data_IF_738559512604
#
_entry.id   IF_738559512604
#
_cell.length_a   1.000
_cell.length_b   1.000
_cell.length_c   1.000
_cell.angle_alpha   90.00
_cell.angle_beta   90.00
_cell.angle_gamma   90.00
#
_symmetry.space_group_name_H-M   'P 1'
#
loop_
_entity.id
_entity.type
_entity.pdbx_description
1 polymer ?
#
# COMPACT_ATOMS: atom_id res chain seq x y z
N UNK A 1 -7.73 -4.28 6.58
CA UNK A 1 -7.30 -4.50 5.03
C UNK A 1 -7.26 -3.68 3.97
N UNK A 2 -5.45 -3.46 3.52
CA UNK A 2 -5.36 -3.00 2.68
C UNK A 2 -5.54 -3.19 1.26
N UNK A 3 -5.27 -2.73 -0.06
CA UNK A 3 -4.93 -3.08 -1.32
C UNK A 3 -3.73 -3.65 -1.42
N UNK A 4 -4.28 -5.05 -1.94
CA UNK A 4 -2.69 -5.92 -2.31
C UNK A 4 -2.32 -5.81 -3.76
N UNK A 5 -1.07 -4.78 -3.80
CA UNK A 5 -0.41 -5.28 -5.18
C UNK A 5 0.70 -6.29 -5.90
N UNK A 6 0.30 -6.97 -6.93
CA UNK A 6 1.00 -8.37 -7.17
C UNK A 6 1.92 -8.12 -8.43
N UNK A 7 3.17 -8.69 -8.59
CA UNK A 7 3.49 -8.72 -9.56
C UNK A 7 3.55 -10.26 -10.38
N UNK A 8 3.43 -9.72 -11.95
CA UNK A 8 2.60 -10.85 -12.58
C UNK A 8 3.84 -11.46 -13.78
N UNK A 9 4.62 -12.35 -12.93
CA UNK A 9 6.25 -12.94 -13.56
C UNK A 9 5.77 -13.84 -13.87
N UNK A 10 4.06 -14.88 -14.01
CA UNK A 10 4.16 -15.76 -14.56
C UNK A 10 2.83 -15.37 -15.83
N UNK A 11 2.84 -14.34 -16.09
CA UNK A 11 2.08 -13.99 -17.25
C UNK A 11 0.80 -14.19 -17.06
N UNK A 12 0.08 -14.68 -16.14
CA UNK A 12 -1.06 -15.34 -16.13
C UNK A 12 -2.32 -14.26 -16.24
N UNK A 13 -3.19 -14.71 -17.12
CA UNK A 13 -4.26 -14.30 -17.13
C UNK A 13 -5.37 -13.69 -16.20
N UNK A 14 -5.81 -12.54 -15.43
CA UNK A 14 -6.82 -12.04 -14.58
C UNK A 14 -8.18 -11.74 -15.01
N UNK A 15 -9.36 -12.38 -13.99
CA UNK A 15 -10.67 -11.99 -14.21
C UNK A 15 -11.03 -11.06 -13.40
N UNK A 16 -12.03 -10.53 -13.61
CA UNK A 16 -12.60 -8.69 -12.58
C UNK A 16 -12.40 -8.24 -11.60
N UNK A 17 -11.87 -9.48 -11.15
CA UNK A 17 -11.78 -9.24 -9.52
C UNK A 17 -10.37 -8.63 -9.42
N UNK A 18 -9.88 -8.54 -10.11
CA UNK A 18 -7.95 -7.35 -10.10
C UNK A 18 -8.29 -6.68 -11.12
N UNK A 19 -7.70 -5.75 -10.90
CA UNK A 19 -7.62 -4.21 -12.01
C UNK A 19 -5.81 -4.98 -12.06
N UNK A 20 -5.70 -4.80 -13.93
CA UNK A 20 -4.20 -4.51 -14.45
C UNK A 20 -3.78 -3.58 -14.81
N UNK A 21 -2.72 -3.27 -14.28
CA UNK A 21 -1.69 -2.41 -13.94
C UNK A 21 -0.46 -2.51 -15.45
N UNK A 22 -0.30 -1.29 -16.37
CA UNK A 22 0.32 -1.24 -17.50
C UNK A 22 1.28 -0.13 -16.70
N UNK A 23 2.54 -0.65 -16.63
CA UNK A 23 3.66 0.60 -16.25
C UNK A 23 4.53 1.58 -17.73
N UNK A 24 4.65 2.83 -17.16
CA UNK A 24 5.09 3.19 -18.42
C UNK A 24 7.38 2.97 -18.40
N UNK A 25 7.74 3.12 -19.16
CA UNK A 25 9.26 2.03 -19.76
C UNK A 25 9.77 2.62 -18.62
N UNK A 26 9.79 4.03 -17.49
CA UNK A 26 10.53 4.44 -16.85
C UNK A 26 10.56 3.66 -15.49
N UNK A 27 9.20 3.12 -15.08
CA UNK A 27 9.03 2.21 -14.41
C UNK A 27 9.17 0.25 -14.19
N UNK A 28 9.69 -0.01 -12.86
CA UNK A 28 9.64 -1.58 -13.29
C UNK A 28 8.89 -1.65 -11.86
N UNK A 29 7.91 -3.06 -12.39
CA UNK A 29 7.06 -3.65 -11.30
C UNK A 29 7.45 -3.90 -9.92
N UNK A 30 8.64 -4.75 -9.93
CA UNK A 30 9.07 -4.79 -8.36
C UNK A 30 9.22 -3.76 -7.37
N UNK A 31 9.71 -2.38 -8.04
CA UNK A 31 9.86 -1.09 -7.57
C UNK A 31 8.60 -0.41 -7.03
N UNK A 32 8.00 -1.01 -7.84
CA UNK A 32 6.25 0.09 -7.94
C UNK A 32 5.66 -0.87 -6.75
N UNK A 33 5.84 -2.10 -6.95
CA UNK A 33 4.84 -2.80 -5.81
C UNK A 33 5.45 -2.63 -4.67
N UNK A 34 7.16 -2.86 -4.34
CA UNK A 34 7.50 -1.73 -3.08
C UNK A 34 7.33 -0.61 -2.74
N UNK A 35 7.14 0.46 -3.46
CA UNK A 35 6.61 1.36 -3.19
C UNK A 35 5.24 1.78 -3.03
N UNK A 36 4.65 0.65 -3.13
CA UNK A 36 3.20 1.04 -3.21
C UNK A 36 2.88 1.24 -1.41
N UNK A 37 3.37 0.04 -0.66
CA UNK A 37 3.36 -0.19 0.66
C UNK A 37 3.98 0.90 2.04
N UNK A 38 4.21 1.84 1.60
CA UNK A 38 4.30 3.21 2.27
C UNK A 38 3.30 3.60 2.59
N UNK A 39 3.70 4.49 3.96
CA UNK A 39 2.52 5.39 4.55
C UNK A 39 1.95 6.41 4.38
N UNK A 40 2.69 6.60 3.36
CA UNK A 40 1.90 8.16 2.47
C UNK A 40 0.50 7.53 1.77
N UNK A 41 1.66 6.66 0.67
CA UNK A 41 0.61 5.72 -0.37
C UNK A 41 -0.67 5.27 0.36
N UNK A 42 -0.09 4.42 1.54
CA UNK A 42 -1.49 3.45 2.29
C UNK A 42 -2.37 4.41 3.42
N UNK A 43 -2.16 5.71 3.69
CA UNK A 43 -2.96 6.78 4.08
C UNK A 43 -3.77 7.15 3.17
N UNK A 44 -2.95 7.39 1.82
CA UNK A 44 -4.29 7.94 0.30
C UNK A 44 -5.20 6.97 0.12
N UNK A 45 -4.65 6.02 0.37
CA UNK A 45 -6.08 4.55 0.40
C UNK A 45 -6.92 4.67 0.91
N UNK A 46 -6.48 4.69 1.91
CA UNK A 46 -7.98 4.88 3.10
C UNK A 46 -8.37 6.04 3.51
N UNK A 47 -7.74 7.14 2.37
CA UNK A 47 -8.40 8.88 2.04
C UNK A 47 -9.52 8.60 1.05
N UNK A 48 -9.22 7.50 -0.14
CA UNK A 48 -9.54 7.79 -1.55
C UNK A 48 -10.15 6.36 -1.60
N UNK A 49 -9.83 5.81 -0.94
CA UNK A 49 -10.89 4.22 -1.28
C UNK A 49 -11.98 4.43 -0.70
N UNK A 50 -13.05 3.66 -2.04
CA UNK A 50 -14.59 2.98 -1.42
C UNK A 50 -14.71 2.23 -0.42
N UNK A 51 -15.76 2.85 0.53
CA UNK A 51 -16.27 2.15 1.31
C UNK A 51 -17.07 1.22 1.34
N UNK A 52 -17.76 0.09 1.64
CA UNK A 52 -19.13 -0.31 1.66
C UNK A 52 -19.61 -1.39 2.88
N UNK A 53 -20.29 -1.80 3.08
CA UNK A 53 -21.39 -1.74 4.20
C UNK A 53 -19.96 -3.21 4.53
N UNK A 54 -19.92 -3.64 5.78
CA UNK A 54 -18.61 -4.50 6.52
C UNK A 54 -17.57 -4.23 6.54
N UNK A 55 -17.33 -2.78 6.29
CA UNK A 55 -15.78 -1.80 6.22
C UNK A 55 -15.23 -2.53 5.11
N UNK A 56 -15.67 -3.01 4.25
CA UNK A 56 -15.14 -3.67 2.41
C UNK A 56 -14.91 -2.13 2.00
N UNK A 57 -13.14 -1.86 1.64
CA UNK A 57 -12.58 -1.60 0.85
C UNK A 57 -12.34 -1.83 -0.71
N UNK A 58 -12.99 -0.72 -1.74
CA UNK A 58 -12.43 -1.12 -2.94
C UNK A 58 -11.52 0.40 -2.67
N UNK A 59 -10.14 -0.05 -3.95
CA UNK A 59 -9.73 0.95 -4.49
C UNK A 59 -10.08 0.79 -6.45
N UNK A 60 -10.93 1.55 -6.76
CA UNK A 60 -11.13 2.11 -8.09
C UNK A 60 -10.25 2.28 -8.70
N UNK A 61 -9.48 1.89 -10.68
CA UNK A 61 -8.62 2.28 -11.23
C UNK A 61 -8.56 3.87 -10.97
N UNK A 62 -9.78 4.70 -11.18
CA UNK A 62 -9.87 6.58 -11.14
C UNK A 62 -8.83 6.66 -9.69
N UNK A 63 -9.20 5.71 -8.44
CA UNK A 63 -8.45 6.70 -7.53
C UNK A 63 -7.60 5.60 -7.27
N UNK A 64 -7.03 4.82 -7.55
CA UNK A 64 -5.61 4.43 -7.66
C UNK A 64 -4.49 5.17 -8.41
N UNK A 65 -5.08 6.01 -9.72
CA UNK A 65 -4.56 7.11 -10.68
C UNK A 65 -4.35 8.77 -9.58
N UNK A 66 -5.40 8.56 -8.67
CA UNK A 66 -4.96 9.67 -7.87
C UNK A 66 -3.94 10.01 -6.69
N UNK A 67 -3.61 8.72 -6.57
CA UNK A 67 -2.51 8.44 -5.21
C UNK A 67 -1.49 8.93 -5.63
N UNK A 68 -1.16 9.49 -4.56
CA UNK A 68 0.38 10.06 -4.87
C UNK A 68 1.06 8.80 -3.86
N UNK A 69 2.36 8.54 -4.82
CA UNK A 69 3.08 7.63 -4.67
C UNK A 69 4.61 7.99 -4.80
N UNK A 70 5.31 7.75 -3.88
CA UNK A 70 6.57 8.37 -4.02
C UNK A 70 7.30 6.89 -4.57
N UNK A 71 8.14 7.30 -5.89
CA UNK A 71 9.24 6.19 -6.48
C UNK A 71 10.29 6.45 -6.01
N UNK A 72 11.14 5.22 -5.74
CA UNK A 72 12.65 4.61 -5.63
C UNK A 72 12.44 3.90 -6.91
N UNK A 73 13.36 3.33 -7.45
CA UNK A 73 13.71 1.85 -7.69
C UNK A 73 14.80 1.16 -6.43
N UNK A 74 14.20 0.04 -6.32
CA UNK A 74 14.78 -0.67 -4.93
C UNK A 74 15.68 -2.06 -5.48
N UNK A 75 16.28 -2.74 -4.67
CA UNK A 75 17.15 -3.57 -4.72
C UNK A 75 16.53 -4.99 -5.02
N UNK A 76 17.33 -5.93 -5.47
CA UNK A 76 16.19 -7.05 -5.76
C UNK A 76 15.97 -8.14 -4.46
N UNK A 77 16.69 -7.72 -3.50
CA UNK A 77 17.35 -8.27 -2.24
C UNK A 77 16.06 -7.50 -1.42
N UNK A 78 15.68 -6.12 -1.40
CA UNK A 78 14.69 -5.65 -0.58
C UNK A 78 13.53 -6.00 -1.33
N UNK A 79 13.41 -6.24 -2.66
CA UNK A 79 11.93 -6.66 -2.69
C UNK A 79 11.46 -7.99 -2.60
N UNK A 80 12.67 -9.14 -2.46
CA UNK A 80 12.48 -10.23 -1.81
C UNK A 80 12.14 -10.26 -0.14
N UNK A 81 12.37 -9.39 0.47
CA UNK A 81 12.73 -9.70 2.03
C UNK A 81 11.16 -9.41 1.78
N UNK A 82 10.64 -7.97 1.06
CA UNK A 82 8.93 -7.55 1.69
C UNK A 82 8.05 -8.48 0.71
N UNK A 83 8.43 -9.38 -0.14
CA UNK A 83 7.42 -11.12 -0.44
C UNK A 83 7.82 -12.07 0.80
N UNK A 84 8.93 -12.10 1.18
CA UNK A 84 9.30 -12.89 2.41
C UNK A 84 8.47 -12.69 3.34
N UNK A 85 7.77 -11.52 3.49
CA UNK A 85 7.57 -10.63 4.46
C UNK A 85 5.89 -10.84 4.90
N UNK A 86 5.24 -10.86 3.50
CA UNK A 86 4.21 -11.22 3.19
C UNK A 86 3.75 -12.41 2.89
N UNK A 87 5.07 -13.38 2.36
CA UNK A 87 4.96 -15.33 2.69
C UNK A 87 4.82 -15.52 4.65
N UNK A 88 5.85 -15.03 5.16
CA UNK A 88 5.17 -14.82 6.77
C UNK A 88 4.00 -14.48 7.71
N UNK A 89 3.38 -13.82 6.93
CA UNK A 89 2.06 -13.52 7.49
C UNK A 89 2.93 -12.18 8.64
N UNK A 90 3.82 -11.55 8.23
CA UNK A 90 4.42 -10.39 9.47
C UNK A 90 2.78 -9.16 9.19
N UNK A 91 3.26 -8.43 10.54
CA UNK A 91 2.21 -7.82 10.61
C UNK A 91 2.05 -6.62 9.32
N UNK A 92 1.13 -5.77 9.13
CA UNK A 92 0.88 -4.79 8.08
C UNK A 92 2.17 -3.76 8.68
N UNK A 93 1.58 -3.36 9.91
CA UNK A 93 2.62 -2.27 10.42
C UNK A 93 4.06 -2.88 9.75
N UNK A 94 4.58 -3.77 10.73
CA UNK A 94 6.06 -4.31 10.05
C UNK A 94 6.41 -3.97 9.21
N UNK A 95 5.70 -4.21 7.66
CA UNK A 95 5.53 -4.29 6.32
C UNK A 95 6.08 -2.55 6.07
N UNK A 96 4.86 -2.04 6.45
CA UNK A 96 5.15 0.03 6.07
C UNK A 96 6.46 0.61 6.64
N UNK A 97 6.63 0.02 7.91
CA UNK A 97 7.56 -0.13 8.49
C UNK A 97 8.98 -0.11 7.94
N UNK A 98 9.23 -1.11 7.18
CA UNK A 98 10.12 -1.40 6.42
C UNK A 98 10.29 -0.76 4.94
N UNK A 99 8.80 -0.72 4.39
CA UNK A 99 9.14 0.19 3.04
C UNK A 99 9.51 1.94 3.55
N UNK A 100 8.59 2.56 4.70
CA UNK A 100 9.22 3.68 4.72
C UNK A 100 10.42 3.97 5.10
N UNK A 101 11.21 2.97 5.85
CA UNK A 101 12.78 3.26 5.83
C UNK A 101 13.74 3.28 4.65
N UNK A 102 12.57 2.84 3.59
CA UNK A 102 13.75 2.97 2.29
C UNK A 102 13.10 4.13 1.72
N UNK A 103 12.07 4.18 1.00
CA UNK A 103 10.91 5.16 0.36
C UNK A 103 10.55 6.00 1.13
N UNK A 104 10.15 6.63 2.23
CA UNK A 104 10.34 7.82 2.75
C UNK A 104 11.17 8.37 3.67
N UNK A 105 12.66 7.78 3.64
CA UNK A 105 13.72 8.39 4.15
C UNK A 105 14.30 9.84 4.57
N UNK A 106 13.67 10.49 3.50
CA UNK A 106 13.48 12.08 2.92
C UNK A 106 12.68 12.58 4.24
N UNK A 107 11.68 11.88 4.80
CA UNK A 107 10.45 12.24 5.74
C UNK A 107 11.34 12.69 7.31
N UNK A 108 10.94 13.71 7.74
CA UNK A 108 11.11 13.60 9.47
C UNK A 108 10.00 12.32 10.05
N UNK A 109 10.88 11.55 11.12
CA UNK A 109 9.66 10.51 11.67
C UNK A 109 8.84 11.32 12.28
N UNK A 110 8.61 12.70 12.72
CA UNK A 110 7.10 13.02 12.80
C UNK A 110 6.30 13.53 11.92
N UNK A 111 6.75 13.01 10.45
CA UNK A 111 6.06 13.30 9.27
C UNK A 111 5.15 11.94 9.19
N UNK A 112 5.98 11.17 9.38
CA UNK A 112 5.79 9.58 9.67
C UNK A 112 4.98 8.92 10.21
N UNK A 113 4.86 9.56 11.56
CA UNK A 113 4.11 9.39 12.85
C UNK A 113 2.71 10.29 12.23
N UNK A 114 2.79 11.18 11.92
CA UNK A 114 1.66 11.82 11.60
C UNK A 114 0.79 11.10 10.32
N UNK A 115 1.29 10.69 9.62
CA UNK A 115 0.82 9.78 8.05
C UNK A 115 -0.14 8.44 9.06
N UNK A 116 0.61 7.94 9.93
CA UNK A 116 0.55 6.69 10.34
C UNK A 116 -1.25 7.13 11.19
N UNK A 117 -0.71 7.39 12.13
CA UNK A 117 -2.06 8.56 13.17
C UNK A 117 -3.59 8.78 12.18
N UNK A 118 -2.92 9.72 10.63
CA UNK A 118 -4.29 9.69 10.05
C UNK A 118 -4.77 8.32 9.56
N UNK A 119 -3.99 7.55 8.81
CA UNK A 119 -4.27 6.38 8.15
C UNK A 119 -4.97 5.34 9.39
N UNK A 120 -4.76 5.44 10.96
CA UNK A 120 -5.14 4.66 11.55
C UNK A 120 -6.47 4.99 12.25
N UNK A 121 -6.65 6.65 12.28
CA UNK A 121 -8.11 7.31 12.16
C UNK A 121 -9.08 6.76 11.45
N UNK A 122 -8.50 6.79 10.03
CA UNK A 122 -9.24 6.11 8.77
C UNK A 122 -9.77 5.09 8.54
N UNK A 123 -9.24 4.18 9.25
CA UNK A 123 -9.03 3.03 9.40
C UNK A 123 -10.12 2.43 10.37
N UNK A 124 -10.05 2.75 11.53
CA UNK A 124 -10.94 2.70 12.63
C UNK A 124 -12.38 3.20 12.18
N UNK A 125 -12.48 4.21 11.25
CA UNK A 125 -13.66 5.30 10.74
C UNK A 125 -14.48 3.68 9.90
N UNK A 126 -13.64 3.37 9.27
CA UNK A 126 -13.97 1.90 8.25
C UNK A 126 -14.97 1.14 8.53
N UNK A 127 -13.85 0.71 9.80
CA UNK A 127 -14.00 -0.80 10.38
C UNK A 127 -15.30 -0.37 11.22
N UNK A 128 -16.35 0.17 11.37
CA UNK A 128 -17.13 1.04 12.87
C UNK A 128 -16.58 0.42 13.48
N UNK A 129 -15.36 0.03 14.24
CA UNK A 129 -15.10 -0.08 15.54
C UNK A 129 -15.28 0.80 16.37
N UNK A 130 -16.71 0.54 17.57
CA UNK A 130 -16.82 1.73 18.40
C UNK A 130 -15.35 2.22 18.96
N UNK A 131 -14.99 3.33 19.62
CA UNK A 131 -14.01 3.50 20.35
C UNK A 131 -14.91 2.67 22.11
N UNK A 132 -14.52 2.02 22.51
CA UNK A 132 -14.74 1.59 23.93
C UNK A 132 -14.39 3.10 24.71
N UNK A 133 -15.54 4.17 24.68
CA UNK A 133 -15.13 5.34 26.06
C UNK A 133 -14.98 4.55 27.70
#
# INVERSE_FOLDING_TARGET
MLPRIMVNEAAVYTTDIAYNIRLDENFDAPSVAFCFYNSLTMTLCEFQGRFYGGGVGELVPSEFKSLSMPYKKVSRNDFELLDTMFRRNCSFEDIVDFVDKIVLNELSSQDVAKLKSIRNKYLLRRLKTKRNE
#
